data_IF_654899089049
#
_entry.id   IF_654899089049
#
_cell.length_a   1.000
_cell.length_b   1.000
_cell.length_c   1.000
_cell.angle_alpha   90.00
_cell.angle_beta   90.00
_cell.angle_gamma   90.00
#
_symmetry.space_group_name_H-M   'P 1'
#
loop_
_entity.id
_entity.type
_entity.pdbx_description
1 polymer ?
#
# COMPACT_ATOMS: atom_id res chain seq x y z
N UNK A 1 -22.41 -7.50 -8.73
CA UNK A 1 -22.48 -5.95 -8.36
C UNK A 1 -20.84 -6.28 -7.74
N UNK A 2 -19.90 -5.43 -8.44
CA UNK A 2 -18.88 -5.36 -7.93
C UNK A 2 -18.85 -4.22 -6.62
N UNK A 3 -18.86 -4.81 -5.47
CA UNK A 3 -19.17 -3.45 -4.41
C UNK A 3 -17.85 -2.02 -5.20
N UNK A 4 -18.47 -0.61 -4.89
CA UNK A 4 -17.94 0.08 -5.04
C UNK A 4 -17.09 0.53 -3.84
N UNK A 5 -15.85 0.37 -4.44
CA UNK A 5 -14.77 1.53 -3.27
C UNK A 5 -14.13 2.47 -3.92
N UNK A 6 -14.18 3.44 -3.15
CA UNK A 6 -13.74 4.66 -3.17
C UNK A 6 -12.02 4.81 -2.90
N UNK A 7 -11.28 5.03 -3.70
CA UNK A 7 -9.78 5.78 -3.70
C UNK A 7 -9.55 7.15 -4.10
N UNK A 8 -8.83 7.54 -3.44
CA UNK A 8 -8.10 9.35 -3.39
C UNK A 8 -7.11 8.25 -4.16
N UNK A 9 -6.11 10.03 -4.88
CA UNK A 9 -5.52 9.63 -5.70
C UNK A 9 -4.23 9.37 -4.82
N UNK A 10 -4.48 9.78 -3.91
CA UNK A 10 -2.21 9.21 -2.76
C UNK A 10 -2.88 7.69 -2.37
N UNK A 11 -3.70 7.14 -2.55
CA UNK A 11 -4.00 6.04 -1.93
C UNK A 11 -3.97 5.05 -3.68
N UNK A 12 -5.10 5.41 -4.58
CA UNK A 12 -4.51 4.89 -5.81
C UNK A 12 -2.64 5.26 -6.64
N UNK A 13 -2.55 6.29 -6.04
CA UNK A 13 -0.42 6.41 -5.98
C UNK A 13 0.16 4.93 -5.34
N UNK A 14 -0.24 5.05 -4.35
CA UNK A 14 0.34 4.26 -3.50
C UNK A 14 0.31 2.04 -3.78
N UNK A 15 -1.49 2.12 -4.33
CA UNK A 15 -1.33 0.75 -4.77
C UNK A 15 -0.91 0.54 -5.92
N UNK A 16 -0.19 1.79 -6.85
CA UNK A 16 0.18 1.71 -8.21
C UNK A 16 1.86 1.31 -7.70
N UNK A 17 2.07 1.70 -6.67
CA UNK A 17 3.41 2.05 -6.63
C UNK A 17 3.82 0.01 -5.97
N UNK A 18 2.94 -0.33 -5.01
CA UNK A 18 2.94 -1.06 -4.20
C UNK A 18 2.77 -2.54 -5.67
N UNK A 19 2.29 -2.72 -6.13
CA UNK A 19 1.78 -3.50 -7.13
C UNK A 19 3.18 -3.42 -8.04
N UNK A 20 3.99 -2.88 -8.09
CA UNK A 20 5.28 -2.54 -8.79
C UNK A 20 6.31 -3.10 -7.78
N UNK A 21 6.23 -3.42 -7.18
CA UNK A 21 7.08 -3.95 -5.64
C UNK A 21 7.95 -2.99 -5.60
N UNK A 22 7.41 -1.73 -5.55
CA UNK A 22 8.90 -0.50 -5.38
C UNK A 22 9.20 -0.37 -4.06
N UNK A 23 10.04 -0.54 -3.82
CA UNK A 23 10.68 -0.16 -2.19
C UNK A 23 10.25 1.38 -1.85
N UNK A 24 9.76 2.37 -1.99
CA UNK A 24 9.50 3.93 -1.71
C UNK A 24 8.57 3.30 -1.27
N UNK A 25 7.28 2.50 -1.21
CA UNK A 25 6.17 2.73 -0.57
C UNK A 25 6.91 2.22 1.20
N UNK A 26 7.23 3.30 1.73
CA UNK A 26 7.72 3.16 3.20
C UNK A 26 7.67 4.33 3.67
N UNK A 27 7.63 4.80 5.14
CA UNK A 27 7.41 5.43 6.19
C UNK A 27 8.72 6.87 5.14
N UNK A 28 9.74 6.50 5.36
CA UNK A 28 10.59 7.42 4.94
C UNK A 28 10.63 8.44 3.56
N UNK A 29 9.75 7.59 2.90
CA UNK A 29 9.45 8.79 1.58
C UNK A 29 7.67 9.39 1.58
N UNK A 30 7.29 9.48 3.02
CA UNK A 30 6.05 9.29 3.22
C UNK A 30 5.31 10.99 2.59
N UNK A 31 6.40 11.87 2.60
CA UNK A 31 6.47 12.90 2.26
C UNK A 31 6.98 13.61 1.29
N UNK A 32 7.73 13.22 0.52
CA UNK A 32 7.90 13.18 -0.86
C UNK A 32 7.22 13.01 -1.73
N UNK A 33 6.98 11.47 -1.65
CA UNK A 33 6.07 10.55 -2.66
C UNK A 33 4.53 10.70 -2.47
N UNK A 34 4.08 10.90 -1.31
CA UNK A 34 2.54 10.56 -1.19
C UNK A 34 2.15 11.56 -0.19
N UNK A 35 3.06 13.03 -0.21
CA UNK A 35 2.35 14.40 -0.05
C UNK A 35 1.51 14.00 1.62
N UNK A 36 2.21 13.16 2.32
CA UNK A 36 1.32 13.13 3.55
C UNK A 36 2.15 12.85 5.14
N UNK A 37 1.93 12.97 6.17
CA UNK A 37 2.69 12.98 7.30
C UNK A 37 3.50 11.74 7.60
N UNK A 38 1.78 10.77 7.81
CA UNK A 38 1.93 9.28 8.13
C UNK A 38 1.18 8.26 7.40
N UNK A 39 2.54 7.66 6.35
CA UNK A 39 2.24 6.84 5.54
C UNK A 39 1.01 5.68 6.33
N UNK A 40 1.61 5.20 7.49
CA UNK A 40 0.76 3.91 8.11
C UNK A 40 -0.48 4.29 8.66
N UNK A 41 -1.05 5.55 8.50
CA UNK A 41 -2.63 6.00 8.57
C UNK A 41 -3.08 5.76 7.50
N UNK A 42 -2.42 6.12 5.90
CA UNK A 42 -3.50 6.14 4.63
C UNK A 42 -3.28 4.30 4.56
N UNK A 43 -2.39 3.31 4.94
CA UNK A 43 -2.15 2.23 5.00
C UNK A 43 -3.36 1.42 5.43
N UNK A 44 -3.56 2.10 6.75
CA UNK A 44 -4.48 1.75 7.59
C UNK A 44 -6.00 1.66 6.90
N UNK A 45 -6.58 2.83 6.33
CA UNK A 45 -7.24 2.95 5.46
C UNK A 45 -7.65 2.31 4.54
N UNK A 46 -6.15 2.53 3.58
CA UNK A 46 -6.63 1.08 2.22
C UNK A 46 -6.68 -0.36 2.99
N UNK A 47 -6.50 -0.70 4.38
CA UNK A 47 -6.54 -2.22 4.66
C UNK A 47 -8.14 -2.06 4.77
N UNK A 48 -8.93 -1.50 5.70
CA UNK A 48 -10.25 -1.31 5.65
C UNK A 48 -11.19 -1.58 5.05
N UNK A 49 -10.20 -0.55 3.71
CA UNK A 49 -11.57 -0.60 2.32
C UNK A 49 -11.08 -2.12 1.60
N UNK A 50 -10.03 -2.72 1.59
CA UNK A 50 -9.91 -3.69 0.95
C UNK A 50 -11.02 -5.16 2.03
N UNK A 51 -11.08 -4.73 3.18
CA UNK A 51 -11.68 -5.89 3.97
C UNK A 51 -12.90 -6.10 3.23
N UNK A 52 -13.45 -4.58 3.61
CA UNK A 52 -14.92 -4.72 2.94
C UNK A 52 -15.19 -4.91 1.58
N UNK A 53 -13.95 -4.91 0.74
CA UNK A 53 -14.31 -4.96 -0.59
C UNK A 53 -14.35 -6.07 -0.72
N UNK A 54 -13.64 -7.12 -0.68
CA UNK A 54 -12.92 -8.54 -0.75
C UNK A 54 -13.11 -9.55 -0.13
N UNK A 55 -13.69 -8.86 0.69
CA UNK A 55 -14.35 -9.94 2.22
C UNK A 55 -13.26 -10.20 2.79
N UNK A 56 -12.48 -9.90 3.27
CA UNK A 56 -11.43 -10.71 3.86
C UNK A 56 -11.13 -10.31 5.48
N UNK A 57 -10.66 -10.81 6.29
CA UNK A 57 -11.03 -11.12 7.78
C UNK A 57 -9.90 -9.84 8.15
N UNK A 58 -8.32 -9.54 7.78
CA UNK A 58 -7.48 -8.33 7.82
C UNK A 58 -7.09 -7.83 6.44
N UNK A 59 -7.16 -7.13 6.37
CA UNK A 59 -6.69 -6.33 5.09
C UNK A 59 -5.29 -6.50 5.11
N UNK A 60 -4.43 -6.39 6.21
CA UNK A 60 -2.83 -7.28 6.10
C UNK A 60 -2.83 -8.22 5.44
N UNK A 61 -4.13 -9.28 5.17
CA UNK A 61 -3.63 -10.11 3.78
C UNK A 61 -3.33 -9.90 2.51
N UNK A 62 -3.79 -8.51 2.47
CA UNK A 62 -3.96 -8.25 1.13
C UNK A 62 -2.74 -7.08 1.04
N UNK A 63 -2.27 -6.48 2.07
CA UNK A 63 -1.10 -4.86 1.91
C UNK A 63 -1.02 -5.34 2.93
N UNK A 64 0.82 -6.13 2.86
CA UNK A 64 1.44 -6.64 4.12
C UNK A 64 2.40 -5.89 4.28
N UNK A 65 3.25 -5.20 5.49
CA UNK A 65 4.39 -4.91 5.80
C UNK A 65 5.40 -5.83 5.85
N UNK A 66 6.44 -5.51 5.00
CA UNK A 66 7.43 -6.18 4.69
C UNK A 66 8.89 -5.72 5.53
N UNK A 67 9.43 -6.68 6.19
CA UNK A 67 10.09 -5.64 6.99
C UNK A 67 11.91 -5.85 6.83
N UNK A 68 12.40 -4.85 6.56
CA UNK A 68 14.07 -4.98 6.40
C UNK A 68 14.84 -4.23 7.24
N UNK A 69 15.67 -4.58 7.63
CA UNK A 69 17.23 -3.82 7.95
C UNK A 69 18.19 -3.62 7.44
N UNK A 70 17.92 -1.78 7.80
CA UNK A 70 18.88 -1.07 6.87
C UNK A 70 20.59 -0.67 7.73
N UNK A 71 20.94 -0.43 7.09
CA UNK A 71 22.53 0.21 7.59
C UNK A 71 22.65 1.63 7.55
N UNK A 72 22.35 2.16 8.05
CA UNK A 72 22.79 3.81 8.57
C UNK A 72 24.01 4.30 8.04
N UNK A 73 23.84 5.59 7.72
CA UNK A 73 25.53 6.53 7.60
C UNK A 73 26.20 6.20 8.79
N UNK A 74 25.52 6.50 9.87
CA UNK A 74 26.44 6.42 11.30
C UNK A 74 26.85 4.90 11.84
N UNK A 75 27.08 3.97 10.84
CA UNK A 75 27.04 2.83 11.24
C UNK A 75 25.90 1.84 12.32
N UNK A 76 24.83 2.66 12.34
CA UNK A 76 23.55 1.82 13.26
C UNK A 76 22.96 1.36 12.27
N UNK A 77 21.96 0.43 13.08
CA UNK A 77 20.98 -0.46 11.60
C UNK A 77 19.67 0.29 12.08
N UNK A 78 18.57 0.52 10.93
CA UNK A 78 17.22 0.59 11.73
C UNK A 78 16.41 -0.39 10.53
N UNK A 79 15.45 -0.59 11.56
CA UNK A 79 14.11 -1.73 10.95
C UNK A 79 13.29 -0.53 10.19
N UNK A 80 13.26 -0.86 8.88
CA UNK A 80 12.13 -0.07 7.89
C UNK A 80 11.00 -1.15 7.61
N UNK A 81 9.98 -0.47 7.28
CA UNK A 81 8.79 -1.19 7.02
C UNK A 81 8.50 -0.81 5.32
N UNK A 82 8.31 -1.91 4.13
CA UNK A 82 8.00 -1.74 3.02
C UNK A 82 6.35 -2.26 3.43
N UNK A 83 5.61 -1.49 2.34
CA UNK A 83 3.88 -2.17 2.13
C UNK A 83 4.27 -2.36 0.68
N UNK A 84 3.73 -3.70 0.55
CA UNK A 84 3.44 -5.01 -0.62
C UNK A 84 2.25 -5.25 -0.76
N UNK A 85 1.51 -5.81 -1.67
CA UNK A 85 0.40 -6.32 -1.91
C UNK A 85 1.03 -7.61 -1.97
N UNK A 86 -0.03 -8.72 -1.35
CA UNK A 86 0.59 -9.88 -1.37
C UNK A 86 0.15 -10.72 -2.93
N UNK A 87 0.93 -11.71 -3.28
CA UNK A 87 0.67 -11.82 -5.04
C UNK A 87 -0.21 -12.52 -5.06
N UNK A 88 -1.21 -13.45 -4.11
CA UNK A 88 -2.45 -13.84 -4.23
C UNK A 88 -3.59 -12.68 -5.40
N UNK A 89 -3.30 -11.38 -4.41
CA UNK A 89 -4.20 -9.95 -5.12
C UNK A 89 -3.97 -9.31 -5.78
N UNK A 90 -2.32 -9.62 -6.16
CA UNK A 90 -2.20 -8.33 -7.45
C UNK A 90 -2.86 -8.22 -8.83
N UNK A 91 -3.17 -9.09 -9.23
CA UNK A 91 -4.14 -9.34 -10.24
C UNK A 91 -5.26 -8.45 -9.82
N UNK A 92 -6.15 -9.14 -8.91
CA UNK A 92 -7.33 -7.93 -8.08
C UNK A 92 -7.69 -6.77 -8.42
N UNK A 93 -6.33 -6.31 -7.61
CA UNK A 93 -5.67 -4.98 -7.27
C UNK A 93 -5.66 -4.20 -8.74
N UNK A 94 -5.13 -5.12 -9.25
CA UNK A 94 -4.65 -4.02 -10.94
C UNK A 94 -5.56 -3.95 -11.45
N UNK A 95 -7.00 -4.71 -11.72
CA UNK A 95 -8.07 -4.86 -12.38
C UNK A 95 -8.43 -3.58 -11.81
N UNK A 96 -8.81 -3.75 -10.23
CA UNK A 96 -9.41 -2.53 -9.47
C UNK A 96 -9.22 -1.24 -9.79
N UNK A 97 -8.05 -0.87 -10.08
CA UNK A 97 -7.17 0.21 -10.77
C UNK A 97 -7.56 0.54 -11.89
N UNK A 98 -7.70 -0.43 -12.54
CA UNK A 98 -7.76 -0.35 -14.16
C UNK A 98 -9.78 0.26 -14.45
N UNK A 99 -10.20 -0.41 -13.53
CA UNK A 99 -11.96 0.32 -13.66
C UNK A 99 -12.09 1.56 -13.03
N UNK A 100 -11.28 1.71 -11.84
CA UNK A 100 -11.57 2.93 -10.83
C UNK A 100 -10.58 4.36 -12.24
N UNK A 101 -10.04 3.75 -12.93
CA UNK A 101 -9.22 4.80 -13.72
C UNK A 101 -10.09 5.19 -15.30
N UNK A 102 -11.27 4.95 -15.74
CA UNK A 102 -11.72 4.85 -16.62
C UNK A 102 -13.30 5.68 -16.06
N UNK A 103 -13.05 5.70 -14.52
CA UNK A 103 -14.52 6.19 -14.29
C UNK A 103 -13.58 7.95 -14.40
#
# INVERSE_FOLDING_TARGET
MIKKISLNNTEKKILSLALKNDDRVQTHYSKELFNCHYLPDIIQHIRRKFESFFDVADGTDILSTETHTVLKIDGSTARIGIYRINSAYKQKVAELLKVISKE
#
